data_IF_715673392112
#
_entry.id   IF_715673392112
#
_cell.length_a   1.000
_cell.length_b   1.000
_cell.length_c   1.000
_cell.angle_alpha   90.00
_cell.angle_beta   90.00
_cell.angle_gamma   90.00
#
_symmetry.space_group_name_H-M   'P 1'
#
loop_
_entity.id
_entity.type
_entity.pdbx_description
1 polymer ?
#
# COMPACT_ATOMS: atom_id res chain seq x y z
N UNK A 1 -4.02 0.09 9.39
CA UNK A 1 -5.55 -0.14 9.87
C UNK A 1 -6.65 1.52 9.43
N UNK A 2 -7.52 1.22 9.44
CA UNK A 2 -8.53 2.18 8.63
C UNK A 2 -9.63 2.17 8.72
N UNK A 3 -11.31 3.13 9.01
CA UNK A 3 -12.62 2.30 8.74
C UNK A 3 -12.46 2.74 7.05
N UNK A 4 -13.96 1.50 6.95
CA UNK A 4 -14.26 1.45 5.67
C UNK A 4 -15.25 2.75 5.34
N UNK A 5 -15.13 3.26 4.14
CA UNK A 5 -15.83 4.43 3.56
C UNK A 5 -15.21 5.92 4.53
N UNK A 6 -14.45 5.90 4.94
CA UNK A 6 -13.68 6.93 5.99
C UNK A 6 -13.14 7.91 5.33
N UNK A 7 -12.90 8.29 3.74
CA UNK A 7 -12.46 8.93 2.99
C UNK A 7 -12.44 10.40 3.41
N UNK A 8 -14.16 10.76 3.79
CA UNK A 8 -14.93 12.02 3.93
C UNK A 8 -15.64 12.43 5.13
N UNK A 9 -15.36 11.23 6.06
CA UNK A 9 -15.85 11.47 7.25
C UNK A 9 -15.15 11.90 8.27
N UNK A 10 -15.55 13.22 8.88
CA UNK A 10 -14.66 13.86 9.77
C UNK A 10 -13.75 13.16 10.79
N UNK A 11 -15.12 11.96 11.44
CA UNK A 11 -14.72 11.19 12.65
C UNK A 11 -13.94 10.20 12.32
N UNK A 12 -13.53 9.22 10.69
CA UNK A 12 -13.05 8.43 10.33
C UNK A 12 -12.11 8.39 9.12
N UNK A 13 -11.79 9.51 8.68
CA UNK A 13 -10.98 9.76 7.69
C UNK A 13 -9.60 9.80 8.09
N UNK A 14 -9.22 8.70 8.92
CA UNK A 14 -7.79 8.86 9.58
C UNK A 14 -7.13 7.11 9.22
N UNK A 15 -6.40 7.15 9.01
CA UNK A 15 -5.76 5.62 8.61
C UNK A 15 -4.27 5.43 9.43
N UNK A 16 -3.97 4.71 10.04
CA UNK A 16 -2.45 4.11 11.13
C UNK A 16 -2.13 3.06 10.42
N UNK A 17 -0.80 3.13 10.10
CA UNK A 17 0.25 2.38 9.43
C UNK A 17 1.33 2.11 10.43
N UNK A 18 1.63 1.13 10.87
CA UNK A 18 2.99 0.39 11.08
C UNK A 18 4.19 0.62 10.29
N UNK A 19 4.60 1.34 10.32
CA UNK A 19 6.13 1.48 9.88
C UNK A 19 6.98 0.19 10.16
N UNK A 20 6.75 -0.99 9.96
CA UNK A 20 7.60 -2.34 10.14
C UNK A 20 7.95 -2.77 8.39
N UNK A 21 9.22 -2.66 8.08
CA UNK A 21 10.28 -2.77 6.77
C UNK A 21 9.32 -1.78 6.03
N UNK A 22 10.37 -0.77 5.60
CA UNK A 22 10.05 0.42 4.49
C UNK A 22 9.28 -0.21 3.38
N UNK A 23 9.59 -1.26 2.86
CA UNK A 23 8.59 -1.81 1.31
C UNK A 23 7.49 -1.53 1.87
N UNK A 24 6.79 -2.38 3.19
CA UNK A 24 5.86 -2.64 3.23
C UNK A 24 4.97 -1.54 3.87
N UNK A 25 5.70 -0.95 4.35
CA UNK A 25 4.99 0.63 4.86
C UNK A 25 4.18 0.94 3.63
N UNK A 26 4.32 1.23 2.59
CA UNK A 26 3.87 1.90 1.30
C UNK A 26 2.72 0.97 0.76
N UNK A 27 2.92 -0.41 0.80
CA UNK A 27 1.66 -1.68 0.78
C UNK A 27 1.01 -1.15 1.46
N UNK A 28 0.90 -1.08 3.01
CA UNK A 28 0.02 -1.10 3.77
C UNK A 28 -0.60 0.23 3.84
N UNK A 29 0.13 1.22 3.40
CA UNK A 29 -0.59 2.55 3.29
C UNK A 29 -1.53 2.74 2.15
N UNK A 30 -1.38 2.19 1.24
CA UNK A 30 -2.06 1.90 0.03
C UNK A 30 -3.43 1.11 0.59
N UNK A 31 -3.45 -0.12 1.37
CA UNK A 31 -4.27 -1.30 1.42
C UNK A 31 -5.56 -0.30 2.20
N UNK A 32 -4.89 0.09 3.50
CA UNK A 32 -5.57 0.84 4.66
C UNK A 32 -6.32 2.17 3.75
N UNK A 33 -5.75 2.71 2.93
CA UNK A 33 -6.35 3.71 2.15
C UNK A 33 -7.54 3.00 1.26
N UNK A 34 -6.91 1.86 0.45
CA UNK A 34 -8.58 1.35 -0.09
C UNK A 34 -9.38 1.12 0.99
N UNK A 35 -9.49 0.66 2.15
CA UNK A 35 -10.77 0.40 3.21
C UNK A 35 -11.07 1.55 3.22
N UNK A 36 -10.57 3.11 3.68
CA UNK A 36 -11.23 4.94 3.80
C UNK A 36 -11.62 4.58 2.38
N UNK A 37 -11.50 4.13 1.20
CA UNK A 37 -12.43 4.18 -0.46
C UNK A 37 -13.47 3.35 -0.34
N UNK A 38 -13.60 2.51 0.99
CA UNK A 38 -14.86 1.68 0.56
C UNK A 38 -14.62 0.00 0.15
N UNK A 39 -13.22 -0.64 -0.23
CA UNK A 39 -13.29 -1.91 -0.40
C UNK A 39 -13.03 -2.74 0.89
N UNK A 40 -13.87 -3.79 0.78
CA UNK A 40 -13.37 -4.82 1.90
C UNK A 40 -12.34 -5.95 1.60
N UNK A 41 -11.48 -7.02 2.13
CA UNK A 41 -10.61 -7.72 1.59
C UNK A 41 -11.28 -8.25 0.28
N UNK A 42 -10.63 -8.77 -0.22
CA UNK A 42 -10.75 -9.77 -1.20
C UNK A 42 -10.82 -11.37 -0.95
N UNK A 43 -11.94 -11.81 -1.31
CA UNK A 43 -12.44 -13.04 -1.08
C UNK A 43 -13.71 -12.92 0.16
N UNK A 44 -13.71 -11.48 0.90
CA UNK A 44 -15.05 -11.34 1.69
C UNK A 44 -16.15 -10.15 1.73
N UNK A 45 -17.26 -10.70 2.34
CA UNK A 45 -18.38 -9.50 2.02
C UNK A 45 -18.59 -9.10 0.91
N UNK A 46 -18.84 -8.23 -0.04
CA UNK A 46 -18.89 -7.59 -1.03
C UNK A 46 -17.56 -8.10 -2.09
N UNK A 47 -16.67 -8.07 -2.07
CA UNK A 47 -15.54 -8.79 -2.39
C UNK A 47 -15.31 -10.04 -3.06
N UNK A 48 -16.63 -10.91 -2.11
CA UNK A 48 -15.95 -12.23 -2.70
C UNK A 48 -16.01 -13.11 -4.22
N UNK A 49 -16.16 -12.20 -4.96
CA UNK A 49 -16.46 -12.90 -6.41
C UNK A 49 -14.48 -12.36 -6.66
N UNK A 50 -13.76 -12.20 -6.12
CA UNK A 50 -12.49 -11.56 -5.90
C UNK A 50 -11.57 -12.79 -5.23
N UNK A 51 -10.03 -13.25 -5.81
CA UNK A 51 -9.92 -14.23 -4.62
C UNK A 51 -9.08 -13.59 -3.74
N UNK A 52 -8.69 -13.72 -2.78
CA UNK A 52 -7.91 -13.83 -1.94
C UNK A 52 -6.26 -14.03 -2.42
N UNK A 53 -6.44 -15.20 -2.71
CA UNK A 53 -5.47 -15.72 -3.67
C UNK A 53 -4.32 -15.07 -4.72
N UNK A 54 -5.26 -14.26 -5.54
CA UNK A 54 -4.66 -13.68 -6.65
C UNK A 54 -4.14 -12.52 -6.05
N UNK A 55 -3.46 -12.36 -4.61
CA UNK A 55 -2.70 -11.40 -4.26
C UNK A 55 -2.87 -9.98 -4.73
N UNK A 56 -4.09 -9.32 -4.75
CA UNK A 56 -4.24 -8.26 -5.19
C UNK A 56 -3.92 -7.44 -4.04
N UNK A 57 -3.92 -5.98 -4.35
CA UNK A 57 -3.49 -5.15 -2.75
C UNK A 57 -4.46 -5.67 -1.58
N UNK A 58 -5.63 -5.80 -2.17
CA UNK A 58 -6.75 -6.22 -0.58
C UNK A 58 -6.91 -7.05 -0.40
N UNK A 59 -6.10 -8.08 -0.59
CA UNK A 59 -6.09 -9.56 0.33
C UNK A 59 -6.17 -9.68 1.37
N UNK A 60 -7.02 -10.76 1.94
CA UNK A 60 -6.88 -10.57 3.15
C UNK A 60 -5.75 -10.84 4.30
N UNK A 61 -4.61 -11.07 3.08
CA UNK A 61 -3.44 -11.45 3.68
C UNK A 61 -1.97 -11.17 3.16
N UNK A 62 -1.01 -10.97 3.98
CA UNK A 62 -0.18 -10.39 3.28
C UNK A 62 0.12 -11.24 2.38
N UNK A 63 0.81 -11.15 0.90
CA UNK A 63 1.31 -11.90 -0.37
C UNK A 63 2.36 -12.23 -0.02
N UNK A 64 3.21 -12.91 0.10
CA UNK A 64 4.63 -13.70 0.20
C UNK A 64 5.35 -14.01 -0.68
N UNK A 65 6.14 -12.87 -1.01
CA UNK A 65 6.92 -12.22 -1.59
C UNK A 65 8.37 -13.34 -2.11
N UNK A 66 7.50 -14.44 -2.22
CA UNK A 66 8.38 -16.10 -2.86
C UNK A 66 8.65 -16.28 -4.05
N UNK A 67 9.45 -15.72 -4.76
CA UNK A 67 10.03 -16.03 -6.27
C UNK A 67 8.82 -17.27 -7.49
N UNK A 68 8.22 -18.32 -6.26
CA UNK A 68 7.44 -19.56 -7.55
C UNK A 68 5.57 -19.69 -6.63
N UNK A 69 5.44 -17.92 -6.49
CA UNK A 69 3.80 -17.68 -6.62
C UNK A 69 3.29 -17.47 -7.97
N UNK A 70 2.65 -17.42 -8.63
CA UNK A 70 1.68 -16.70 -9.82
C UNK A 70 1.12 -15.57 -9.25
N UNK A 71 1.22 -14.32 -9.63
CA UNK A 71 0.44 -13.35 -9.73
C UNK A 71 0.95 -12.66 -8.47
N UNK A 72 2.70 -12.30 -8.01
CA UNK A 72 3.31 -11.61 -6.83
C UNK A 72 3.31 -10.22 -7.45
N UNK A 73 3.23 -10.38 -8.35
CA UNK A 73 2.59 -8.56 -9.37
C UNK A 73 1.62 -8.40 -8.85
N UNK A 74 0.46 -8.36 -8.42
CA UNK A 74 -0.40 -8.23 -7.91
C UNK A 74 -0.92 -7.55 -6.87
N UNK A 75 0.20 -7.86 -6.05
CA UNK A 75 0.05 -6.82 -4.53
C UNK A 75 -0.04 -5.58 -4.99
N UNK A 76 0.73 -5.12 -5.96
CA UNK A 76 0.60 -3.75 -6.73
C UNK A 76 -0.59 -2.91 -7.39
N UNK A 77 -1.26 -4.16 -7.65
CA UNK A 77 -2.93 -3.53 -8.08
C UNK A 77 -4.14 -3.72 -7.21
N UNK A 78 -4.56 -2.78 -7.27
CA UNK A 78 -6.65 -3.38 -6.55
C UNK A 78 -7.19 -3.86 -7.69
N UNK A 79 -7.80 -4.74 -7.25
CA UNK A 79 -8.67 -5.80 -7.79
C UNK A 79 -9.92 -5.36 -8.19
N UNK A 80 -10.37 -5.71 -9.15
CA UNK A 80 -11.63 -5.35 -9.77
C UNK A 80 -13.01 -4.92 -8.66
N UNK A 81 -13.16 -5.82 -7.93
CA UNK A 81 -14.09 -5.86 -6.97
C UNK A 81 -13.34 -4.48 -5.80
N UNK A 82 -12.11 -4.13 -5.53
CA UNK A 82 -11.67 -2.95 -5.33
C UNK A 82 -11.82 -1.34 -5.77
N UNK A 83 -11.67 -1.46 -7.38
CA UNK A 83 -11.84 -0.81 -8.12
C UNK A 83 -13.38 -0.37 -8.09
N UNK A 84 -14.60 -1.28 -8.25
CA UNK A 84 -16.02 -0.99 -8.02
C UNK A 84 -16.48 -0.41 -6.85
N UNK A 85 -15.89 -1.10 -5.87
CA UNK A 85 -16.00 -0.38 -4.32
C UNK A 85 -16.00 1.03 -4.52
N UNK A 86 -14.63 1.64 -4.85
CA UNK A 86 -14.01 2.99 -4.93
C UNK A 86 -14.48 3.60 -6.17
N UNK A 87 -15.68 3.33 -7.28
CA UNK A 87 -16.39 4.18 -7.80
C UNK A 87 -17.80 4.25 -7.52
N UNK A 88 -17.91 3.23 -6.14
CA UNK A 88 -19.24 3.69 -5.27
C UNK A 88 -19.16 4.49 -4.61
N UNK A 89 -18.16 4.33 -3.45
CA UNK A 89 -17.86 5.64 -3.17
C UNK A 89 -17.81 6.82 -3.45
N UNK A 90 -17.12 6.92 -4.33
CA UNK A 90 -16.27 8.34 -5.02
C UNK A 90 -17.52 9.00 -5.56
N UNK A 91 -18.43 8.16 -5.74
CA UNK A 91 -19.54 8.91 -6.85
C UNK A 91 -20.18 9.66 -5.76
N UNK A 92 -20.69 9.51 -4.64
CA UNK A 92 -21.03 10.77 -3.49
C UNK A 92 -20.35 11.33 -2.80
N UNK A 93 -19.38 11.08 -3.04
CA UNK A 93 -17.82 11.68 -1.89
C UNK A 93 -17.74 13.71 -2.42
N UNK A 94 -17.64 14.94 -2.06
CA UNK A 94 -17.43 15.65 -2.80
C UNK A 94 -16.45 16.49 -2.12
N UNK A 95 -15.60 16.02 -0.74
CA UNK A 95 -14.43 16.43 -0.51
C UNK A 95 -13.28 16.24 -1.37
N UNK A 96 -13.34 14.95 -2.03
CA UNK A 96 -12.17 14.62 -2.94
C UNK A 96 -12.23 15.33 -5.19
N UNK A 97 -13.54 15.68 -4.77
CA UNK A 97 -13.66 16.41 -6.51
C UNK A 97 -12.67 17.45 -6.53
N UNK A 98 -12.21 18.61 -5.31
CA UNK A 98 -11.39 19.63 -5.63
C UNK A 98 -10.19 19.26 -5.58
N UNK A 99 -8.86 19.64 -6.15
CA UNK A 99 -8.18 19.66 -6.14
C UNK A 99 -7.53 20.33 -4.95
N UNK A 100 -6.45 19.17 -3.90
CA UNK A 100 -6.26 19.71 -3.09
C UNK A 100 -4.86 20.77 -3.09
N UNK A 101 -4.70 21.68 -2.38
CA UNK A 101 -3.36 22.33 -2.06
C UNK A 101 -2.35 21.87 -2.54
N UNK A 102 -1.64 21.17 -3.20
CA UNK A 102 -0.36 20.84 -3.40
C UNK A 102 0.41 21.85 -2.73
N UNK A 103 1.65 21.66 -1.21
CA UNK A 103 2.54 22.04 -0.73
C UNK A 103 3.44 22.93 -1.68
N UNK A 104 3.77 21.76 -2.58
CA UNK A 104 4.47 22.26 -4.03
C UNK A 104 4.56 21.39 -4.97
N UNK A 105 4.15 21.76 -6.10
CA UNK A 105 3.96 21.31 -6.72
C UNK A 105 5.39 20.59 -7.57
N UNK A 106 6.83 21.36 -7.57
CA UNK A 106 7.87 21.21 -7.78
C UNK A 106 8.25 19.73 -6.69
N UNK A 107 8.00 20.05 -5.55
CA UNK A 107 8.36 18.70 -4.37
C UNK A 107 7.73 17.90 -5.40
N UNK A 108 6.55 17.49 -5.70
CA UNK A 108 5.65 16.40 -6.19
C UNK A 108 5.96 15.62 -7.07
N UNK A 109 6.78 16.56 -7.82
CA UNK A 109 6.93 16.43 -9.36
C UNK A 109 8.52 15.60 -9.05
N UNK A 110 9.04 16.05 -8.69
CA UNK A 110 10.54 15.78 -8.22
C UNK A 110 10.50 14.31 -7.34
N UNK A 111 9.73 14.44 -6.15
CA UNK A 111 9.59 12.72 -5.86
C UNK A 111 8.51 11.76 -6.74
N UNK A 112 7.88 12.41 -7.22
CA UNK A 112 6.75 11.44 -8.15
C UNK A 112 7.71 10.85 -9.77
N UNK A 113 9.04 11.52 -10.07
CA UNK A 113 10.07 11.24 -11.06
C UNK A 113 11.00 9.99 -10.18
N UNK A 114 11.48 9.92 -9.48
CA UNK A 114 11.85 8.77 -8.95
C UNK A 114 11.58 7.65 -8.62
N UNK A 115 12.04 6.06 -8.98
CA UNK A 115 11.19 4.98 -8.15
C UNK A 115 12.18 4.78 -7.17
N UNK A 116 11.95 3.82 -6.14
CA UNK A 116 12.08 3.55 -4.88
C UNK A 116 13.70 3.14 -4.22
N UNK A 117 13.63 2.35 -5.62
CA UNK A 117 14.83 1.83 -5.96
C UNK A 117 16.27 3.02 -6.57
N UNK A 118 15.69 3.90 -6.88
CA UNK A 118 17.16 5.20 -7.73
C UNK A 118 17.00 5.77 -5.95
N UNK A 119 16.12 5.56 -5.10
CA UNK A 119 16.26 6.86 -3.87
C UNK A 119 17.50 5.92 -2.90
N UNK A 120 17.18 4.82 -2.25
CA UNK A 120 17.58 3.75 -1.71
C UNK A 120 18.18 2.78 -2.70
N UNK A 121 19.31 2.78 -2.17
CA UNK A 121 20.70 1.56 -2.28
C UNK A 121 20.19 0.10 -1.55
N UNK A 122 20.52 -0.92 -1.87
CA UNK A 122 19.83 -2.19 -1.63
C UNK A 122 20.88 -2.42 0.01
N UNK A 123 21.69 -1.66 0.38
CA UNK A 123 22.49 -1.57 1.80
C UNK A 123 21.58 -0.80 2.61
N UNK A 124 20.83 0.02 1.88
CA UNK A 124 19.81 1.21 2.95
C UNK A 124 18.96 0.74 3.55
N UNK A 125 17.98 -0.02 1.86
CA UNK A 125 16.61 -0.58 2.47
C UNK A 125 17.28 -2.11 3.25
N UNK A 126 18.27 -2.76 3.52
CA UNK A 126 18.34 -3.78 4.68
C UNK A 126 18.37 -3.03 5.58
N UNK A 127 19.47 -1.50 6.13
CA UNK A 127 18.94 -0.95 7.18
C UNK A 127 17.87 -0.57 7.57
N UNK A 128 17.00 0.36 6.56
CA UNK A 128 15.71 0.00 7.02
C UNK A 128 14.90 -0.57 7.40
N UNK A 129 15.00 -1.54 7.18
CA UNK A 129 14.18 -2.84 7.12
C UNK A 129 14.13 -4.02 8.42
N UNK A 130 15.43 -3.94 8.56
CA UNK A 130 16.32 -5.10 9.82
C UNK A 130 17.06 -4.15 10.71
N UNK A 131 17.51 -3.07 10.73
CA UNK A 131 18.32 -1.80 11.99
C UNK A 131 19.88 -1.55 10.91
N UNK A 132 20.47 -0.83 11.89
CA UNK A 132 21.94 -0.93 11.49
C UNK A 132 23.00 -1.54 11.19
N UNK A 133 22.47 -2.97 12.02
CA UNK A 133 23.35 -4.10 12.05
C UNK A 133 23.11 -4.63 10.71
N UNK A 134 22.35 -4.22 9.49
CA UNK A 134 22.19 -5.53 8.80
C UNK A 134 23.09 -4.76 7.68
N UNK A 135 23.21 -5.89 6.54
CA UNK A 135 24.33 -5.56 5.44
C UNK A 135 23.74 -6.59 3.81
N UNK A 136 23.67 -5.73 2.68
CA UNK A 136 23.42 -6.63 1.07
C UNK A 136 24.21 -7.33 1.15
N UNK A 137 24.38 -8.45 1.27
CA UNK A 137 25.50 -9.37 0.72
C UNK A 137 24.56 -10.51 0.00
N UNK A 138 23.82 -9.97 -1.85
CA UNK A 138 23.01 -10.86 -2.55
C UNK A 138 21.57 -10.70 -1.79
N UNK A 139 21.37 -10.73 -0.55
CA UNK A 139 19.96 -10.84 0.39
C UNK A 139 20.66 -9.80 1.81
N UNK A 140 20.11 -9.32 2.40
CA UNK A 140 19.85 -8.69 3.67
C UNK A 140 19.94 -9.98 4.31
N UNK A 141 21.13 -9.48 5.27
CA UNK A 141 22.06 -10.50 6.35
C UNK A 141 22.15 -9.45 7.82
N UNK A 142 21.58 -10.11 8.98
CA UNK A 142 22.53 -9.44 10.26
C UNK A 142 23.41 -9.81 10.28
N UNK A 143 24.35 -8.91 10.71
CA UNK A 143 25.92 -9.43 11.36
C UNK A 143 25.95 -9.21 12.80
N UNK A 144 25.60 -10.10 13.56
CA UNK A 144 26.29 -10.51 14.39
C UNK A 144 27.45 -10.41 14.82
N UNK A 145 27.58 -9.30 15.75
CA UNK A 145 29.35 -8.84 15.77
C UNK A 145 29.16 -9.62 17.07
#
# INVERSE_FOLDING_TARGET
MAYMHGVCDPGLRTLVIEAKYYQRTVYTAAHELGHSLGAAHDGEKDAIACKSEDNFLMANRTPHLTKDRPYVRNMWFFSNCSVESFRKTLRTKQCVKTAGAVFSIDEWNAFMNKQPGDVFTPQEQCVLTYGSGSMYIGVCTLVHI
#
